data_IF_700725693708
#
_entry.id   IF_700725693708
#
_cell.length_a   1.000
_cell.length_b   1.000
_cell.length_c   1.000
_cell.angle_alpha   90.00
_cell.angle_beta   90.00
_cell.angle_gamma   90.00
#
_symmetry.space_group_name_H-M   'P 1'
#
loop_
_entity.id
_entity.type
_entity.pdbx_description
1 polymer ?
#
# COMPACT_ATOMS: atom_id res chain seq x y z
N UNK A 1 -18.71 -30.76 -24.34
CA UNK A 1 -18.02 -31.62 -24.04
C UNK A 1 -16.99 -31.00 -22.87
N UNK A 2 -17.40 -30.82 -21.99
CA UNK A 2 -16.73 -30.18 -20.51
C UNK A 2 -15.54 -30.26 -20.69
N UNK A 3 -14.63 -29.45 -20.83
CA UNK A 3 -13.09 -29.31 -20.57
C UNK A 3 -12.61 -28.90 -18.49
N UNK A 4 -12.42 -30.43 -18.59
CA UNK A 4 -12.12 -30.40 -17.20
C UNK A 4 -10.48 -29.13 -17.02
N UNK A 5 -11.01 -27.70 -16.56
CA UNK A 5 -9.80 -27.01 -16.32
C UNK A 5 -9.03 -27.36 -14.95
N UNK A 6 -8.20 -27.92 -14.40
CA UNK A 6 -6.86 -28.14 -13.79
C UNK A 6 -7.07 -26.97 -12.60
N UNK A 7 -7.31 -26.73 -11.06
CA UNK A 7 -7.35 -26.12 -9.96
C UNK A 7 -6.61 -25.14 -10.24
N UNK A 8 -5.46 -25.19 -10.81
CA UNK A 8 -4.04 -23.84 -10.81
C UNK A 8 -4.29 -22.76 -12.05
N UNK A 9 -5.42 -22.78 -12.72
CA UNK A 9 -5.44 -21.27 -13.40
C UNK A 9 -5.51 -19.81 -13.19
N UNK A 10 -4.07 -19.52 -13.22
CA UNK A 10 -4.31 -18.02 -12.48
C UNK A 10 -4.68 -17.63 -14.03
N UNK A 11 -5.55 -16.25 -13.31
CA UNK A 11 -6.02 -15.44 -14.52
C UNK A 11 -4.96 -14.60 -15.83
N UNK A 12 -5.76 -14.84 -16.61
CA UNK A 12 -4.75 -14.56 -17.75
C UNK A 12 -4.38 -13.27 -17.84
N UNK A 13 -4.67 -12.26 -16.95
CA UNK A 13 -4.63 -10.75 -16.72
C UNK A 13 -3.32 -10.90 -15.75
N UNK A 14 -2.75 -12.18 -15.16
CA UNK A 14 -1.72 -12.21 -14.00
C UNK A 14 -0.30 -12.75 -14.65
N UNK A 15 -0.62 -12.98 -15.93
CA UNK A 15 0.37 -13.51 -16.49
C UNK A 15 1.90 -12.81 -17.15
N UNK A 16 2.82 -12.75 -16.42
CA UNK A 16 3.88 -11.99 -16.85
C UNK A 16 4.72 -12.86 -17.72
N UNK A 17 4.20 -11.38 -18.68
CA UNK A 17 4.40 -11.77 -20.47
C UNK A 17 6.07 -11.03 -20.31
N UNK A 18 6.26 -9.82 -19.83
CA UNK A 18 7.59 -8.96 -20.10
C UNK A 18 8.35 -9.61 -19.11
N UNK A 19 9.35 -9.60 -19.78
CA UNK A 19 11.10 -9.80 -18.89
C UNK A 19 11.86 -9.16 -19.18
N UNK A 20 12.85 -8.33 -17.72
CA UNK A 20 13.58 -7.53 -18.16
C UNK A 20 14.49 -7.67 -17.41
N UNK A 21 16.06 -7.58 -17.63
CA UNK A 21 17.10 -7.65 -16.47
C UNK A 21 17.73 -6.12 -16.25
N UNK A 22 17.89 -6.91 -15.20
CA UNK A 22 18.44 -5.69 -14.07
C UNK A 22 19.78 -5.41 -13.49
N UNK A 23 20.54 -4.55 -13.76
CA UNK A 23 22.54 -4.81 -13.65
C UNK A 23 22.37 -3.94 -11.79
N UNK A 24 23.26 -4.55 -11.04
CA UNK A 24 23.24 -4.00 -9.41
C UNK A 24 24.06 -4.24 -8.88
N UNK A 25 24.33 -3.51 -8.12
CA UNK A 25 25.85 -4.32 -6.84
C UNK A 25 25.58 -5.30 -6.03
N UNK A 26 26.66 -5.99 -5.58
CA UNK A 26 26.36 -7.05 -4.47
C UNK A 26 25.52 -6.67 -3.45
N UNK A 27 26.02 -5.52 -2.76
CA UNK A 27 25.46 -4.81 -1.67
C UNK A 27 23.30 -4.20 -1.72
N UNK A 28 23.64 -4.06 -2.88
CA UNK A 28 22.42 -4.24 -3.39
C UNK A 28 21.41 -5.43 -3.68
N UNK A 29 22.28 -6.23 -4.20
CA UNK A 29 21.28 -7.49 -4.82
C UNK A 29 20.97 -8.47 -3.11
N UNK A 30 21.93 -8.16 -2.16
CA UNK A 30 21.59 -8.47 -0.58
C UNK A 30 20.83 -8.04 0.36
N UNK A 31 20.66 -6.46 -0.09
CA UNK A 31 19.73 -5.95 1.07
C UNK A 31 18.22 -6.27 0.06
N UNK A 32 18.28 -6.18 -1.53
CA UNK A 32 16.75 -6.86 -1.68
C UNK A 32 16.18 -8.00 -1.09
N UNK A 33 17.56 -9.09 -1.64
CA UNK A 33 17.23 -10.91 -1.02
C UNK A 33 16.76 -10.23 0.49
N UNK A 34 17.65 -9.86 1.42
CA UNK A 34 17.11 -9.66 2.64
C UNK A 34 15.76 -9.74 2.86
N UNK A 35 15.23 -8.70 2.26
CA UNK A 35 13.85 -7.80 2.23
C UNK A 35 12.92 -9.03 1.88
N UNK A 36 13.30 -9.50 0.70
CA UNK A 36 12.62 -10.60 0.26
C UNK A 36 12.03 -11.64 0.63
N UNK A 37 13.09 -11.76 1.40
CA UNK A 37 13.36 -13.56 1.96
C UNK A 37 12.16 -12.95 3.37
N UNK A 38 12.26 -11.91 3.96
CA UNK A 38 11.83 -11.46 5.30
C UNK A 38 10.55 -11.12 4.95
N UNK A 39 10.13 -11.17 3.90
CA UNK A 39 8.44 -11.03 3.17
C UNK A 39 7.77 -12.23 2.37
N UNK A 40 9.23 -13.45 2.84
CA UNK A 40 8.45 -14.88 2.14
C UNK A 40 8.38 -14.71 0.80
N UNK A 41 8.51 -13.84 -0.32
CA UNK A 41 8.79 -13.32 -1.95
C UNK A 41 10.07 -13.20 -2.23
N UNK A 42 9.83 -14.27 -3.98
CA UNK A 42 11.15 -14.28 -4.74
C UNK A 42 11.52 -12.85 -4.95
N UNK A 43 12.60 -12.31 -4.97
CA UNK A 43 13.24 -11.26 -5.41
C UNK A 43 12.66 -10.23 -6.56
N UNK A 44 12.25 -11.28 -7.97
CA UNK A 44 11.12 -10.43 -8.82
C UNK A 44 9.62 -10.18 -7.86
N UNK A 45 9.25 -10.66 -7.26
CA UNK A 45 8.18 -10.25 -7.06
C UNK A 45 8.24 -9.58 -5.33
N UNK A 46 9.04 -9.28 -4.99
CA UNK A 46 9.44 -8.26 -4.41
C UNK A 46 9.52 -6.50 -4.69
N UNK A 47 11.28 -7.00 -6.20
CA UNK A 47 10.56 -5.53 -6.80
C UNK A 47 9.41 -5.16 -7.53
N UNK A 48 8.76 -6.11 -8.01
CA UNK A 48 7.17 -5.72 -8.71
C UNK A 48 6.95 -5.32 -7.65
N UNK A 49 6.71 -5.75 -6.69
CA UNK A 49 5.59 -5.20 -5.52
C UNK A 49 5.66 -3.71 -4.79
N UNK A 50 7.24 -3.74 -4.67
CA UNK A 50 8.22 -2.40 -4.16
C UNK A 50 7.73 -1.50 -4.89
N UNK A 51 7.88 -1.65 -7.12
CA UNK A 51 7.57 -0.33 -7.18
C UNK A 51 6.46 -0.65 -8.04
N UNK A 52 5.25 -1.47 -7.83
CA UNK A 52 3.91 -0.99 -8.34
C UNK A 52 3.22 -0.21 -7.02
N UNK A 53 3.46 -0.65 -5.98
CA UNK A 53 2.73 0.01 -4.96
C UNK A 53 3.39 1.50 -4.44
N UNK A 54 2.12 2.39 -4.93
CA UNK A 54 2.56 3.15 -4.53
C UNK A 54 2.92 3.67 -3.23
N UNK A 55 3.92 4.48 -3.24
CA UNK A 55 4.26 4.31 -1.72
C UNK A 55 4.16 5.59 -1.02
N UNK A 56 2.60 5.28 -0.97
CA UNK A 56 2.29 6.04 0.67
C UNK A 56 2.23 5.34 1.72
N UNK A 57 3.48 5.61 2.27
CA UNK A 57 4.54 5.53 3.68
C UNK A 57 2.97 4.85 4.17
N UNK A 58 2.09 5.45 4.52
CA UNK A 58 0.75 5.02 5.30
C UNK A 58 0.00 3.97 5.44
N UNK A 59 0.06 2.64 6.15
CA UNK A 59 -0.90 1.52 6.02
C UNK A 59 -2.32 2.04 6.12
N UNK A 60 -3.24 1.45 5.75
CA UNK A 60 -5.13 1.49 5.94
C UNK A 60 -4.95 1.68 7.66
N UNK A 61 -4.26 0.65 7.99
CA UNK A 61 -4.41 1.02 9.45
C UNK A 61 -3.91 1.90 10.12
N UNK A 62 -2.57 2.86 9.93
CA UNK A 62 -2.53 3.97 10.08
C UNK A 62 -3.06 5.24 9.74
N UNK A 63 -3.50 5.43 9.02
CA UNK A 63 -4.70 6.16 8.34
C UNK A 63 -6.35 5.56 9.39
N UNK A 64 -6.55 5.20 9.46
CA UNK A 64 -7.29 4.96 10.09
C UNK A 64 -7.32 5.57 11.80
N UNK A 65 -5.67 5.20 12.39
CA UNK A 65 -5.79 5.38 13.51
C UNK A 65 -5.59 7.29 13.70
N UNK A 66 -4.99 7.45 12.69
CA UNK A 66 -5.02 9.33 12.98
C UNK A 66 -6.02 9.55 12.36
N UNK A 67 -7.27 9.05 11.84
CA UNK A 67 -8.68 9.83 11.78
C UNK A 67 -9.29 9.89 12.80
N UNK A 68 -9.52 8.19 13.68
CA UNK A 68 -9.48 8.42 15.13
C UNK A 68 -9.13 9.30 16.06
N UNK A 69 -8.17 9.70 16.02
CA UNK A 69 -7.10 10.54 17.04
C UNK A 69 -7.89 11.98 16.59
N UNK A 70 -8.04 12.52 15.07
CA UNK A 70 -8.48 13.70 14.80
C UNK A 70 -9.93 13.61 15.51
N UNK A 71 -10.91 12.85 15.02
CA UNK A 71 -12.06 12.89 15.40
C UNK A 71 -11.98 13.23 17.06
N UNK A 72 -11.42 11.95 17.66
CA UNK A 72 -11.36 12.95 19.30
C UNK A 72 -10.93 14.26 19.90
N UNK A 73 -9.89 14.70 19.21
CA UNK A 73 -9.47 15.89 19.04
C UNK A 73 -10.57 17.03 18.76
N UNK A 74 -11.26 17.02 17.61
CA UNK A 74 -12.93 17.41 17.14
C UNK A 74 -13.66 17.72 18.22
N UNK A 75 -14.40 16.29 17.95
CA UNK A 75 -15.27 16.13 19.57
C UNK A 75 -14.87 17.10 20.88
N UNK A 76 -13.41 17.08 21.36
CA UNK A 76 -13.08 18.05 22.57
C UNK A 76 -12.91 19.28 22.19
N UNK A 77 -12.71 20.03 20.82
CA UNK A 77 -13.14 21.29 20.42
C UNK A 77 -14.27 21.88 19.84
N UNK A 78 -15.33 21.19 19.55
CA UNK A 78 -16.23 20.84 18.91
C UNK A 78 -17.58 22.40 19.45
N UNK A 79 -17.42 22.36 20.74
CA UNK A 79 -17.81 23.16 21.55
C UNK A 79 -17.51 24.79 21.80
N UNK A 80 -16.21 24.85 21.43
CA UNK A 80 -15.12 26.11 21.60
C UNK A 80 -15.06 26.61 20.08
N UNK A 81 -14.79 25.79 19.04
CA UNK A 81 -14.30 26.51 17.76
C UNK A 81 -15.07 25.11 16.80
N UNK A 82 -16.07 25.14 16.59
CA UNK A 82 -16.77 24.84 15.74
C UNK A 82 -16.21 24.94 13.90
N UNK A 83 -16.36 25.80 13.54
CA UNK A 83 -15.20 26.28 12.47
C UNK A 83 -13.79 25.62 12.07
N UNK A 84 -13.06 25.63 13.26
CA UNK A 84 -11.76 25.22 13.61
C UNK A 84 -11.73 23.67 12.97
N UNK A 85 -12.81 23.12 13.74
CA UNK A 85 -13.34 21.55 14.05
C UNK A 85 -13.40 21.05 11.95
N UNK A 86 -14.40 21.62 11.79
CA UNK A 86 -14.74 21.49 10.20
C UNK A 86 -13.67 21.96 9.37
N UNK A 87 -12.83 23.03 9.58
CA UNK A 87 -11.60 22.75 8.28
C UNK A 87 -10.62 21.51 8.83
N UNK A 88 -10.36 21.25 9.80
CA UNK A 88 -9.70 20.04 10.53
C UNK A 88 -10.19 18.46 10.08
N UNK A 89 -11.29 18.60 10.22
CA UNK A 89 -12.30 17.01 9.45
C UNK A 89 -12.21 17.66 7.52
N UNK A 90 -12.20 18.50 7.19
CA UNK A 90 -11.72 18.68 5.61
C UNK A 90 -10.39 18.11 5.11
N UNK A 91 -9.58 19.01 5.93
CA UNK A 91 -8.35 18.59 5.72
C UNK A 91 -8.33 17.30 5.44
N UNK A 92 -8.44 16.70 6.53
CA UNK A 92 -8.18 15.17 6.98
C UNK A 92 -8.86 14.46 5.78
N UNK A 93 -10.46 14.78 5.41
CA UNK A 93 -10.79 14.15 4.42
C UNK A 93 -9.98 14.31 2.93
N UNK A 94 -9.61 15.46 2.31
CA UNK A 94 -8.21 15.56 1.37
C UNK A 94 -7.34 14.24 1.63
N UNK A 95 -6.66 14.24 2.49
CA UNK A 95 -5.59 13.50 2.74
C UNK A 95 -5.74 11.84 2.86
N UNK A 96 -7.20 11.51 2.87
CA UNK A 96 -7.86 10.40 2.31
C UNK A 96 -7.88 9.62 1.26
N UNK A 97 -8.72 11.08 0.20
CA UNK A 97 -8.65 10.87 -1.02
C UNK A 97 -7.90 10.80 -2.02
N UNK A 98 -6.50 11.41 -1.17
CA UNK A 98 -4.98 11.27 -1.95
C UNK A 98 -4.41 9.70 -1.68
N UNK A 99 -4.72 9.22 -0.51
CA UNK A 99 -3.88 7.71 -0.08
C UNK A 99 -4.48 6.46 -0.16
N UNK A 100 -6.16 6.94 -0.86
CA UNK A 100 -6.91 5.89 -1.11
C UNK A 100 -7.22 5.82 -2.65
#
# INVERSE_FOLDING_TARGET
MAQNKPEHYRDESERKEVSTSLRMTQKQHDKIKEKADAKGQSISTYLIDAASKDQTGFTPALLVQMQNLLNDACKMAERNEPDEVDRMQKEMNKIWQKLT
#
